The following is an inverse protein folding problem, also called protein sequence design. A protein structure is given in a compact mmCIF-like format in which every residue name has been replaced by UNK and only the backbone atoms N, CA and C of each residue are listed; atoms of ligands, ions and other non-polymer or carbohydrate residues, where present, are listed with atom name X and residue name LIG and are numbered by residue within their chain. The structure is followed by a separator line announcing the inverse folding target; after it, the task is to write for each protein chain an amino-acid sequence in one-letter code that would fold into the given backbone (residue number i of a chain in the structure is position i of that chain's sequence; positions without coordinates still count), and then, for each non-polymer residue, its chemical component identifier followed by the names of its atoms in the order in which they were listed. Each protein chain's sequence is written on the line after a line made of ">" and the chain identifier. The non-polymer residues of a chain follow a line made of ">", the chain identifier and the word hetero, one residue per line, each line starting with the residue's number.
data_IF_097609681906
#
_entry.id   IF_097609681906
#
_cell.length_a   1.000
_cell.length_b   1.000
_cell.length_c   1.000
_cell.angle_alpha   90.00
_cell.angle_beta   90.00
_cell.angle_gamma   90.00
#
_symmetry.space_group_name_H-M   'P 1'
#
loop_
_entity.id
_entity.type
_entity.pdbx_description
1 polymer ?
#
# COMPACT_ATOMS: atom_id res chain seq x y z
N UNK A 1 -7.45 4.98 -15.94
CA UNK A 1 -7.20 3.84 -16.06
C UNK A 1 -6.26 3.64 -14.82
N UNK A 2 -5.40 4.16 -14.32
CA UNK A 2 -4.75 3.80 -13.23
C UNK A 2 -4.79 4.01 -11.74
N UNK A 3 -6.07 4.36 -11.88
CA UNK A 3 -6.71 5.01 -10.70
C UNK A 3 -7.01 4.06 -9.81
N UNK A 4 -7.35 3.08 -9.79
CA UNK A 4 -7.77 1.58 -9.51
C UNK A 4 -6.52 0.47 -8.55
N UNK A 5 -5.48 1.21 -9.26
CA UNK A 5 -4.25 -0.18 -8.62
C UNK A 5 -3.69 1.17 -7.73
N UNK A 6 -3.83 2.50 -7.59
CA UNK A 6 -3.75 3.56 -6.58
C UNK A 6 -4.62 3.35 -5.13
N UNK A 7 -5.85 2.85 -5.68
CA UNK A 7 -6.77 2.72 -4.70
C UNK A 7 -6.55 1.31 -3.83
N UNK A 8 -6.40 0.53 -4.90
CA UNK A 8 -5.93 -0.81 -3.95
C UNK A 8 -4.88 -1.07 -2.78
N UNK A 9 -4.06 -0.18 -2.16
CA UNK A 9 -3.64 -0.15 -0.85
C UNK A 9 -4.12 0.53 0.37
N UNK A 10 -4.58 1.44 -0.51
CA UNK A 10 -5.97 1.96 0.52
C UNK A 10 -6.67 1.25 1.00
N UNK A 11 -7.51 0.78 0.01
CA UNK A 11 -8.52 -0.27 0.26
C UNK A 11 -8.42 -1.57 1.15
N UNK A 12 -7.30 -1.88 0.82
CA UNK A 12 -6.22 -2.81 1.78
C UNK A 12 -6.01 -2.65 3.15
N UNK A 13 -5.63 -1.32 3.18
CA UNK A 13 -5.04 -0.66 4.30
C UNK A 13 -6.29 -0.59 5.88
N UNK A 14 -7.46 -0.34 4.86
CA UNK A 14 -8.39 0.01 5.52
C UNK A 14 -9.12 -1.23 6.10
N UNK A 15 -9.56 -1.93 5.31
CA UNK A 15 -9.41 -3.76 5.34
C UNK A 15 -8.74 -4.23 6.65
N UNK A 16 -7.35 -3.93 6.60
CA UNK A 16 -6.19 -4.60 7.41
C UNK A 16 -7.19 -4.11 9.17
N UNK A 17 -7.20 -2.49 9.38
CA UNK A 17 -7.10 -1.83 10.39
C UNK A 17 -8.54 -2.47 10.10
N UNK A 18 -9.68 -2.26 10.29
CA UNK A 18 -11.00 -2.57 10.53
C UNK A 18 -10.75 -4.29 11.31
N UNK A 19 -10.05 -5.03 10.13
CA UNK A 19 -9.75 -6.47 10.82
C UNK A 19 -9.21 -6.72 11.83
N UNK A 20 -8.60 -5.50 12.49
CA UNK A 20 -7.29 -5.72 13.44
C UNK A 20 -8.33 -5.28 14.49
N UNK A 21 -9.37 -4.21 14.15
CA UNK A 21 -10.32 -3.48 15.44
C UNK A 21 -11.25 -4.83 15.83
N UNK A 22 -11.78 -5.38 14.77
CA UNK A 22 -12.81 -6.34 15.29
C UNK A 22 -12.11 -7.64 15.76
N UNK A 23 -10.89 -8.10 15.85
CA UNK A 23 -10.40 -9.01 16.81
C UNK A 23 -9.76 -8.02 18.36
N UNK A 24 -9.95 -6.54 18.43
CA UNK A 24 -8.99 -6.58 19.63
C UNK A 24 -7.27 -6.20 19.60
N UNK A 25 -7.15 -6.36 18.64
CA UNK A 25 -5.67 -6.07 18.24
C UNK A 25 -5.47 -5.22 18.44
N UNK A 26 -3.95 -4.42 18.82
CA UNK A 26 -3.67 -3.13 18.89
C UNK A 26 -2.93 -2.81 17.91
N UNK A 27 -3.19 -1.52 17.46
CA UNK A 27 -2.37 -1.26 16.28
C UNK A 27 -1.29 -1.13 16.07
N UNK A 28 -0.31 -1.54 17.44
CA UNK A 28 1.18 -2.04 17.54
C UNK A 28 1.39 -3.22 16.79
N UNK A 29 0.53 -4.12 16.89
CA UNK A 29 0.94 -5.04 16.54
C UNK A 29 0.47 -5.66 14.85
N UNK A 30 -0.64 -4.94 14.46
CA UNK A 30 -0.96 -4.43 12.97
C UNK A 30 0.25 -3.88 12.15
N UNK A 31 0.34 -3.16 12.42
CA UNK A 31 1.85 -2.05 11.73
C UNK A 31 2.58 -3.16 10.58
N UNK A 32 2.65 -4.04 10.98
CA UNK A 32 3.31 -5.30 9.94
C UNK A 32 2.53 -4.82 8.88
N UNK A 33 1.27 -5.16 8.66
CA UNK A 33 0.39 -5.57 7.85
C UNK A 33 0.15 -4.22 6.34
N UNK A 34 0.41 -3.01 7.38
CA UNK A 34 0.40 -1.67 7.06
C UNK A 34 1.66 -1.27 6.02
N UNK A 35 2.63 -1.75 6.69
CA UNK A 35 4.17 -1.41 6.60
C UNK A 35 4.25 -2.68 4.93
N UNK A 36 3.30 -3.39 4.94
CA UNK A 36 3.77 -4.53 3.72
C UNK A 36 3.41 -3.56 3.11
N UNK A 37 1.61 -3.23 2.85
CA UNK A 37 0.83 -2.77 1.91
C UNK A 37 1.61 -1.29 1.46
N UNK A 38 2.11 -0.80 1.96
CA UNK A 38 2.97 0.31 1.57
C UNK A 38 4.30 0.36 1.17
N UNK A 39 4.99 -0.30 1.26
CA UNK A 39 6.36 -1.09 0.73
C UNK A 39 6.12 -1.51 -0.65
N UNK A 40 4.94 -2.36 -0.80
CA UNK A 40 4.33 -3.20 -2.03
C UNK A 40 3.90 -1.81 -3.20
N UNK A 41 3.46 -0.65 -2.57
CA UNK A 41 3.05 0.72 -3.28
C UNK A 41 4.01 1.41 -3.76
N UNK A 42 4.97 1.62 -2.82
CA UNK A 42 6.23 2.69 -2.84
C UNK A 42 7.21 2.00 -3.95
N UNK A 43 6.52 0.71 -4.01
CA UNK A 43 7.73 -0.07 -4.76
C UNK A 43 7.45 -0.08 -6.13
N UNK A 44 6.28 0.20 -6.66
CA UNK A 44 5.36 -0.02 -7.79
C UNK A 44 5.66 1.79 -8.21
N UNK A 45 5.36 2.61 -7.61
CA UNK A 45 5.53 3.95 -7.49
C UNK A 45 6.92 4.67 -8.09
N UNK A 46 8.00 3.90 -7.54
CA UNK A 46 9.63 4.05 -7.69
C UNK A 46 9.62 3.57 -8.90
N UNK A 47 9.73 2.17 -9.18
CA UNK A 47 9.65 1.48 -10.38
C UNK A 47 9.05 1.96 -11.74
N UNK A 48 7.38 3.08 -11.60
CA UNK A 48 6.98 3.62 -12.64
C UNK A 48 8.01 4.61 -12.72
N UNK A 49 8.24 5.61 -12.08
CA UNK A 49 8.81 7.15 -11.88
C UNK A 49 10.43 6.44 -12.78
N UNK A 50 10.95 5.35 -12.02
CA UNK A 50 12.21 5.30 -12.92
C UNK A 50 12.08 4.97 -13.93
N UNK A 51 11.01 4.09 -14.36
CA UNK A 51 10.97 4.09 -16.17
C UNK A 51 10.50 5.04 -16.94
N UNK A 52 9.77 6.13 -16.38
CA UNK A 52 9.64 7.09 -16.80
C UNK A 52 10.65 8.12 -17.18
N UNK A 53 11.65 7.86 -15.92
CA UNK A 53 12.94 8.70 -15.96
C UNK A 53 13.44 8.07 -17.48
N UNK A 54 13.75 6.52 -17.53
CA UNK A 54 14.42 6.07 -18.34
C UNK A 54 14.14 6.34 -20.08
N UNK A 55 12.52 6.03 -19.95
CA UNK A 55 11.86 6.17 -21.13
C UNK A 55 11.25 7.93 -21.57
N UNK A 56 12.08 8.71 -20.62
CA UNK A 56 11.63 10.09 -21.16
C UNK A 56 13.11 10.67 -21.43
N UNK A 57 13.86 10.34 -21.70
CA UNK A 57 15.40 10.89 -22.27
C UNK A 57 14.98 9.94 -24.14
#
# INVERSE_FOLDING_TARGET
>A
MLRLLFLLPLVLSLLWFVYLRLRGFSIRQGKQGFIYILAFSAIIAAFYTIMLWLTGT
#
